data_IF_270165038483
#
_entry.id   IF_270165038483
#
_cell.length_a   1.000
_cell.length_b   1.000
_cell.length_c   1.000
_cell.angle_alpha   90.00
_cell.angle_beta   90.00
_cell.angle_gamma   90.00
#
_symmetry.space_group_name_H-M   'P 1'
#
loop_
_entity.id
_entity.type
_entity.pdbx_description
1 polymer ?
#
# COMPACT_ATOMS: atom_id res chain seq x y z
N UNK A 1 -21.62 15.77 -7.22
CA UNK A 1 -21.76 15.17 -5.96
C UNK A 1 -22.56 13.57 -5.66
N UNK A 2 -21.51 12.94 -6.20
CA UNK A 2 -21.82 11.21 -5.80
C UNK A 2 -21.29 10.75 -4.96
N UNK A 3 -22.12 10.57 -3.80
CA UNK A 3 -21.94 9.78 -2.40
C UNK A 3 -21.01 8.64 -2.91
N UNK A 4 -19.68 8.48 -1.73
CA UNK A 4 -18.97 7.45 -1.75
C UNK A 4 -19.45 6.49 -0.60
N UNK A 5 -20.11 5.28 -1.17
CA UNK A 5 -20.82 4.34 -0.44
C UNK A 5 -19.77 4.56 0.54
N UNK A 6 -20.04 4.29 2.22
CA UNK A 6 -19.30 4.21 3.17
C UNK A 6 -19.56 2.86 3.38
N UNK A 7 -18.38 2.07 3.02
CA UNK A 7 -18.21 0.54 3.52
C UNK A 7 -17.40 -0.15 4.96
N UNK A 8 -17.64 -0.41 5.27
CA UNK A 8 -16.93 -0.85 7.24
C UNK A 8 -16.04 -1.60 6.30
N UNK A 9 -14.56 -1.06 6.92
CA UNK A 9 -12.84 -2.07 6.53
C UNK A 9 -13.38 -3.96 6.79
N UNK A 10 -14.15 -3.99 7.87
CA UNK A 10 -14.64 -5.43 8.33
C UNK A 10 -15.52 -5.96 7.39
N UNK A 11 -15.54 -7.32 7.02
CA UNK A 11 -16.62 -8.20 7.23
C UNK A 11 -17.15 -9.08 8.58
N UNK A 12 -18.14 -9.30 8.26
CA UNK A 12 -18.86 -9.85 9.28
C UNK A 12 -18.61 -11.10 10.01
N UNK A 13 -17.07 -11.22 9.76
CA UNK A 13 -16.73 -12.68 9.62
C UNK A 13 -15.47 -12.61 11.08
N UNK A 14 -15.43 -11.24 11.06
CA UNK A 14 -14.33 -11.08 12.34
C UNK A 14 -14.81 -10.52 13.36
N UNK A 15 -14.37 -10.69 14.50
CA UNK A 15 -14.79 -10.38 15.70
C UNK A 15 -14.18 -8.49 16.29
N UNK A 16 -14.13 -8.08 14.98
CA UNK A 16 -13.17 -6.69 14.54
C UNK A 16 -14.14 -5.59 15.40
N UNK A 17 -14.19 -5.46 16.64
CA UNK A 17 -15.54 -3.98 16.85
C UNK A 17 -14.24 -3.15 16.63
N UNK A 18 -15.05 -2.39 15.50
CA UNK A 18 -14.77 -1.08 15.56
C UNK A 18 -15.48 -0.18 15.88
N UNK A 19 -14.63 0.88 16.26
CA UNK A 19 -15.74 2.01 17.06
C UNK A 19 -14.90 3.23 16.56
N UNK A 20 -15.47 3.79 16.00
CA UNK A 20 -15.18 5.29 15.31
C UNK A 20 -15.94 6.29 15.81
N UNK A 21 -15.58 6.80 16.64
CA UNK A 21 -15.59 7.50 17.84
C UNK A 21 -16.26 9.13 17.09
N UNK A 22 -15.71 9.46 16.09
CA UNK A 22 -15.58 11.21 15.54
C UNK A 22 -14.81 10.98 14.06
N UNK A 23 -15.35 11.92 13.56
CA UNK A 23 -14.82 12.28 11.88
C UNK A 23 -14.29 13.65 12.16
N UNK A 24 -13.24 13.84 11.99
CA UNK A 24 -12.35 14.83 11.73
C UNK A 24 -12.11 15.99 10.51
N UNK A 25 -12.47 16.99 9.94
CA UNK A 25 -12.41 17.24 8.43
C UNK A 25 -11.06 18.19 8.64
N UNK A 26 -10.27 17.62 7.70
CA UNK A 26 -9.02 18.62 7.35
C UNK A 26 -9.11 18.88 5.54
N UNK A 27 -9.53 20.22 5.26
CA UNK A 27 -9.65 19.97 3.74
C UNK A 27 -8.61 19.94 2.79
N UNK A 28 -8.66 18.88 2.14
CA UNK A 28 -9.82 18.47 1.48
C UNK A 28 -10.36 16.71 1.81
N UNK A 29 -10.05 16.53 2.58
CA UNK A 29 -9.67 15.07 3.91
C UNK A 29 -9.98 14.95 4.54
N UNK A 30 -10.92 14.04 5.45
CA UNK A 30 -11.44 13.54 6.36
C UNK A 30 -10.67 12.50 7.01
N UNK A 31 -11.04 11.76 8.70
CA UNK A 31 -10.44 11.45 8.84
C UNK A 31 -10.96 10.80 10.31
N UNK A 32 -11.39 9.30 10.39
CA UNK A 32 -12.22 8.97 11.40
C UNK A 32 -11.24 8.38 12.05
N UNK A 33 -11.53 9.08 13.70
CA UNK A 33 -11.14 8.23 14.39
C UNK A 33 -11.60 7.84 15.86
N UNK A 34 -10.80 6.13 16.06
CA UNK A 34 -11.55 5.44 16.73
C UNK A 34 -10.77 4.28 17.35
N UNK A 35 -11.27 3.03 17.92
CA UNK A 35 -10.35 2.07 18.27
C UNK A 35 -10.88 1.04 17.13
N UNK A 36 -10.12 0.20 16.87
CA UNK A 36 -9.83 -1.38 16.30
C UNK A 36 -9.06 -2.31 16.86
N UNK A 37 -10.00 -3.19 17.76
CA UNK A 37 -9.11 -4.38 18.64
C UNK A 37 -8.92 -3.80 20.06
N UNK A 38 -9.13 -2.78 20.10
CA UNK A 38 -8.40 -2.10 21.29
C UNK A 38 -7.50 -1.41 20.94
N UNK A 39 -6.91 -1.35 19.88
CA UNK A 39 -5.61 0.20 19.10
C UNK A 39 -6.36 1.38 19.29
N UNK A 40 -6.00 2.07 19.57
CA UNK A 40 -6.59 3.56 19.17
C UNK A 40 -5.96 3.97 17.11
N UNK A 41 -6.97 4.30 16.32
CA UNK A 41 -6.26 4.47 14.87
C UNK A 41 -7.17 5.48 14.84
N UNK A 42 -7.06 5.96 13.41
CA UNK A 42 -7.28 7.11 12.39
C UNK A 42 -7.59 6.61 10.89
N UNK A 43 -8.56 6.53 10.49
CA UNK A 43 -9.08 6.29 9.51
C UNK A 43 -8.86 6.78 8.01
N UNK A 44 -8.42 6.88 7.16
CA UNK A 44 -8.57 8.08 6.10
C UNK A 44 -8.74 6.98 4.64
N UNK A 45 -9.28 8.28 3.78
CA UNK A 45 -8.93 7.38 1.97
C UNK A 45 -7.78 8.63 1.78
N UNK A 46 -7.01 8.69 0.87
CA UNK A 46 -5.73 9.43 0.27
C UNK A 46 -5.86 9.89 -1.26
N UNK A 47 -7.31 9.41 -1.91
CA UNK A 47 -7.61 9.25 -3.23
C UNK A 47 -6.18 8.85 -4.03
N UNK A 48 -6.59 8.52 -5.43
CA UNK A 48 -5.38 8.41 -6.79
C UNK A 48 -4.02 8.96 -7.08
N UNK A 49 -2.96 8.58 -6.90
CA UNK A 49 -1.78 9.50 -7.31
C UNK A 49 -1.08 9.74 -6.21
N UNK A 50 0.08 10.02 -6.55
CA UNK A 50 1.36 10.45 -5.46
C UNK A 50 0.90 11.66 -4.46
N UNK A 51 0.59 12.82 -5.34
CA UNK A 51 0.53 14.09 -4.80
C UNK A 51 -1.05 13.85 -3.74
N UNK A 52 -2.03 13.26 -4.28
CA UNK A 52 -2.83 12.77 -2.72
C UNK A 52 -2.38 12.08 -1.87
N UNK A 53 -1.95 10.91 -2.30
CA UNK A 53 -1.63 10.34 -1.51
C UNK A 53 -0.33 10.91 -0.32
N UNK A 54 0.72 12.00 -0.92
CA UNK A 54 1.49 12.52 0.06
C UNK A 54 0.79 13.91 1.27
N UNK A 55 0.01 14.43 0.49
CA UNK A 55 -0.84 15.01 1.20
C UNK A 55 -1.91 14.59 2.59
N UNK A 56 -2.40 13.25 1.95
CA UNK A 56 -2.92 12.80 3.48
C UNK A 56 -1.91 12.56 4.11
N UNK A 57 -0.93 11.35 3.72
CA UNK A 57 0.00 11.27 4.52
C UNK A 57 0.33 12.24 5.61
N UNK A 58 0.85 13.31 4.82
CA UNK A 58 1.21 14.66 5.74
C UNK A 58 0.20 14.89 6.45
N UNK A 59 -1.03 15.22 6.14
CA UNK A 59 -2.47 16.10 7.42
C UNK A 59 -2.20 14.64 8.31
N UNK A 60 -2.37 13.24 7.77
CA UNK A 60 -2.36 12.42 9.13
C UNK A 60 -1.38 12.34 10.11
N UNK A 61 0.21 12.48 9.84
CA UNK A 61 1.09 12.46 10.45
C UNK A 61 1.28 13.45 11.39
N UNK A 62 0.90 14.53 10.88
CA UNK A 62 0.76 16.04 11.31
C UNK A 62 -0.05 15.84 12.93
N UNK A 63 -0.98 16.20 12.12
CA UNK A 63 -2.55 16.39 13.26
C UNK A 63 -2.36 14.96 14.13
N UNK A 64 -2.08 14.13 13.78
CA UNK A 64 -2.57 12.57 14.92
C UNK A 64 -1.07 11.89 15.49
N UNK A 65 0.10 12.17 14.82
CA UNK A 65 1.19 11.60 15.55
C UNK A 65 1.24 10.78 15.73
N UNK A 66 0.92 9.35 14.54
CA UNK A 66 0.85 7.93 14.91
C UNK A 66 1.94 7.41 15.00
N UNK A 67 2.44 6.34 15.77
CA UNK A 67 3.59 5.83 15.72
C UNK A 67 3.66 4.81 14.52
N UNK A 68 2.83 4.30 13.72
CA UNK A 68 3.14 3.54 12.61
C UNK A 68 2.12 3.94 11.57
N UNK A 69 2.47 3.73 10.09
CA UNK A 69 1.69 4.13 9.38
C UNK A 69 1.45 2.94 8.52
N UNK A 70 -0.16 2.12 8.45
CA UNK A 70 -0.51 1.26 7.43
C UNK A 70 -1.28 1.38 6.21
N UNK A 71 -0.65 1.09 5.56
CA UNK A 71 -1.67 1.86 3.86
C UNK A 71 -1.73 0.68 2.92
N UNK A 72 -3.10 0.63 3.00
CA UNK A 72 -3.74 -1.08 2.55
C UNK A 72 -4.29 -0.20 1.41
N UNK A 73 -4.63 -1.18 -0.16
CA UNK A 73 -5.46 -1.11 -0.82
C UNK A 73 -4.53 -2.05 -2.29
N UNK A 74 -5.14 -1.82 -3.13
CA UNK A 74 -4.82 -2.56 -4.73
C UNK A 74 -4.27 -2.31 -5.24
N UNK A 75 -3.24 -3.22 -6.59
CA UNK A 75 -2.45 -2.97 -7.68
C UNK A 75 -2.59 -3.78 -8.24
N UNK A 76 -1.70 -3.60 -9.50
CA UNK A 76 -1.71 -4.23 -10.65
C UNK A 76 0.14 -4.99 -10.67
N UNK A 77 -0.50 -6.77 -10.50
CA UNK A 77 0.24 -8.06 -10.87
C UNK A 77 1.08 -7.61 -11.96
N UNK A 78 2.61 -7.39 -11.60
CA UNK A 78 3.60 -6.99 -12.68
C UNK A 78 4.72 -8.51 -12.48
N UNK A 79 4.36 -9.30 -11.59
CA UNK A 79 5.29 -10.67 -11.16
C UNK A 79 3.96 -11.91 -12.09
N UNK A 80 4.78 -12.45 -13.01
CA UNK A 80 4.34 -13.42 -13.81
C UNK A 80 3.20 -14.51 -12.52
N UNK A 81 3.62 -14.59 -11.32
CA UNK A 81 3.48 -15.82 -10.51
C UNK A 81 2.36 -15.47 -9.74
N UNK A 82 2.03 -14.08 -9.75
CA UNK A 82 0.99 -13.43 -8.92
C UNK A 82 -0.20 -13.81 -9.31
N UNK A 83 -1.16 -14.05 -9.07
CA UNK A 83 -2.86 -14.26 -9.09
C UNK A 83 -4.10 -13.19 -8.79
N UNK A 84 -4.97 -12.69 -9.12
CA UNK A 84 -5.64 -11.87 -8.43
C UNK A 84 -6.23 -12.20 -6.86
N UNK A 85 -6.09 -11.39 -6.34
CA UNK A 85 -6.69 -11.75 -4.97
C UNK A 85 -5.17 -12.13 -3.86
N UNK A 86 -4.20 -12.28 -4.78
CA UNK A 86 -2.82 -12.30 -4.18
C UNK A 86 -2.43 -11.05 -3.33
N UNK A 87 -1.84 -11.15 -1.97
CA UNK A 87 -1.33 -10.02 -1.21
C UNK A 87 0.27 -10.15 -0.99
N UNK A 88 0.69 -8.95 -1.23
CA UNK A 88 1.75 -8.46 -1.31
C UNK A 88 2.01 -7.37 -0.44
N UNK A 89 3.29 -8.18 0.91
CA UNK A 89 3.38 -7.16 2.14
C UNK A 89 4.87 -6.30 1.23
N UNK A 90 5.04 -5.33 1.34
CA UNK A 90 6.05 -4.70 0.90
C UNK A 90 7.47 -4.46 1.72
N UNK A 91 7.99 -5.42 1.46
CA UNK A 91 9.15 -5.26 1.89
C UNK A 91 10.24 -4.16 1.61
N UNK A 92 10.13 -3.53 0.48
CA UNK A 92 10.84 -2.76 -0.49
C UNK A 92 9.34 -1.64 -1.66
N UNK A 93 9.86 -0.29 -1.12
CA UNK A 93 8.92 0.42 -1.91
C UNK A 93 9.47 1.82 -2.68
N UNK A 94 9.19 1.66 -4.27
CA UNK A 94 9.93 2.50 -4.81
C UNK A 94 9.25 3.35 -6.01
N UNK A 95 9.46 4.53 -6.05
CA UNK A 95 8.81 5.00 -7.12
C UNK A 95 9.89 4.69 -8.50
N UNK A 96 9.17 4.01 -9.81
CA UNK A 96 9.26 4.02 -11.08
C UNK A 96 9.55 4.91 -11.60
N UNK A 97 8.64 5.71 -11.64
CA UNK A 97 8.90 7.08 -12.71
C UNK A 97 9.63 8.27 -12.92
N UNK A 98 10.35 8.40 -11.04
CA UNK A 98 11.54 9.39 -10.60
C UNK A 98 13.06 9.16 -11.15
N UNK A 99 13.18 9.66 -11.35
CA UNK A 99 14.78 9.78 -12.06
C UNK A 99 14.94 10.62 -13.18
N UNK A 100 16.02 10.02 -13.68
CA UNK A 100 17.33 10.89 -14.69
C UNK A 100 16.90 10.43 -16.08
N UNK A 101 16.66 11.25 -17.27
CA UNK A 101 16.33 10.89 -18.10
C UNK A 101 18.25 11.15 -18.85
N UNK A 102 19.00 10.55 -18.85
CA UNK A 102 20.65 10.25 -19.97
C UNK A 102 20.43 9.86 -21.32
N UNK A 103 21.34 9.70 -21.97
CA UNK A 103 22.08 9.12 -23.64
C UNK A 103 21.72 8.40 -23.75
N UNK A 104 21.34 7.56 -22.30
CA UNK A 104 20.90 5.77 -22.34
C UNK A 104 19.23 5.55 -22.25
N UNK A 105 18.59 6.68 -21.77
CA UNK A 105 17.60 6.49 -21.58
C UNK A 105 17.17 6.70 -20.42
N UNK A 106 15.42 6.17 -19.58
CA UNK A 106 15.21 6.64 -18.13
C UNK A 106 16.01 6.11 -17.19
N UNK A 107 16.78 6.47 -16.29
CA UNK A 107 17.49 5.46 -15.02
C UNK A 107 16.33 6.09 -14.03
N UNK A 108 15.76 5.36 -13.27
CA UNK A 108 15.19 5.37 -11.83
C UNK A 108 16.05 5.78 -10.83
N UNK A 109 15.93 6.71 -9.89
CA UNK A 109 16.86 7.30 -9.25
C UNK A 109 15.98 7.75 -8.08
N UNK A 110 16.67 7.77 -6.63
CA UNK A 110 15.77 8.18 -5.84
C UNK A 110 14.74 9.29 -5.64
N UNK A 111 13.41 9.75 -5.75
CA UNK A 111 12.73 10.46 -5.38
C UNK A 111 13.55 11.84 -4.29
N UNK A 112 13.32 13.06 -4.73
CA UNK A 112 13.73 13.83 -4.54
C UNK A 112 15.21 14.11 -4.29
N UNK A 113 16.49 13.72 -5.00
CA UNK A 113 17.31 13.54 -5.35
C UNK A 113 17.77 13.96 -6.54
N UNK A 114 18.64 14.29 -7.06
CA UNK A 114 19.82 13.94 -8.01
C UNK A 114 20.95 13.88 -8.32
N UNK A 115 21.29 12.86 -9.06
CA UNK A 115 23.07 12.30 -9.03
C UNK A 115 24.04 13.45 -9.10
N UNK A 116 23.69 14.67 -9.53
CA UNK A 116 25.00 15.63 -9.64
C UNK A 116 24.92 16.35 -8.45
N UNK A 117 23.73 16.86 -7.38
CA UNK A 117 23.54 17.95 -6.92
C UNK A 117 23.27 16.93 -5.39
N UNK A 118 22.10 16.50 -4.91
CA UNK A 118 22.35 15.63 -4.14
C UNK A 118 22.25 14.08 -3.87
N UNK A 119 23.48 13.31 -4.15
CA UNK A 119 23.63 12.00 -4.43
C UNK A 119 22.76 11.36 -3.51
N UNK A 120 22.20 10.22 -3.76
CA UNK A 120 22.05 8.83 -2.72
C UNK A 120 22.61 7.54 -3.06
N UNK A 121 23.02 6.83 -2.43
CA UNK A 121 23.30 5.30 -3.02
C UNK A 121 21.78 4.12 -2.50
N UNK A 122 21.06 4.45 -1.67
CA UNK A 122 19.69 4.17 -1.71
C UNK A 122 18.28 4.74 -2.20
N UNK A 123 17.42 3.75 -2.75
CA UNK A 123 16.59 4.08 -3.80
C UNK A 123 15.33 3.11 -3.41
N UNK A 124 14.52 3.88 -3.08
CA UNK A 124 12.96 3.67 -2.51
C UNK A 124 13.25 3.78 -0.60
N UNK A 125 12.52 3.21 0.05
CA UNK A 125 11.64 3.05 1.25
C UNK A 125 11.34 1.59 1.97
N UNK A 126 12.15 1.21 2.97
CA UNK A 126 11.90 0.20 3.73
C UNK A 126 11.28 0.76 4.80
N UNK A 127 9.98 -0.65 5.51
CA UNK A 127 9.67 -0.87 6.67
C UNK A 127 10.91 -1.17 7.56
N UNK A 128 10.73 -0.20 9.10
CA UNK A 128 12.33 -0.73 10.03
C UNK A 128 12.14 -2.70 10.09
N UNK A 129 13.23 -2.88 10.24
CA UNK A 129 13.23 -4.34 10.89
C UNK A 129 12.53 -5.36 11.81
N UNK A 130 11.98 -4.58 12.79
CA UNK A 130 11.17 -4.71 13.82
C UNK A 130 9.77 -4.57 13.40
N UNK A 131 9.26 -3.54 12.35
CA UNK A 131 7.71 -3.76 12.05
C UNK A 131 7.89 -5.20 10.82
N UNK A 132 8.48 -5.00 10.28
CA UNK A 132 8.99 -6.13 9.11
C UNK A 132 8.90 -7.84 9.91
N UNK A 133 9.52 -8.11 11.16
CA UNK A 133 9.23 -9.33 12.20
C UNK A 133 8.38 -9.49 13.04
N UNK A 134 7.54 -8.11 13.44
CA UNK A 134 6.23 -8.28 13.89
C UNK A 134 5.15 -8.59 12.60
N UNK A 135 5.34 -8.18 11.41
CA UNK A 135 4.47 -8.60 10.34
C UNK A 135 4.54 -10.05 10.11
N UNK A 136 5.80 -10.61 9.80
CA UNK A 136 6.10 -12.26 9.42
C UNK A 136 5.57 -13.19 10.36
N UNK A 137 5.41 -12.50 11.78
CA UNK A 137 5.06 -13.47 12.87
C UNK A 137 3.41 -13.27 13.19
N UNK A 138 2.83 -12.15 12.70
CA UNK A 138 1.48 -11.93 12.79
C UNK A 138 0.91 -12.79 11.77
N UNK A 139 1.30 -12.55 10.18
CA UNK A 139 0.33 -13.47 9.11
C UNK A 139 1.18 -14.91 9.28
N UNK A 140 1.59 -15.39 10.44
CA UNK A 140 1.90 -16.77 10.28
C UNK A 140 0.51 -17.48 10.59
N UNK A 141 -0.05 -18.04 9.87
CA UNK A 141 -1.08 -19.32 9.32
C UNK A 141 -2.41 -18.58 9.17
N UNK A 142 -2.53 -17.17 8.68
CA UNK A 142 -3.42 -16.21 7.75
C UNK A 142 -4.05 -17.37 6.61
N UNK A 143 -5.35 -17.07 6.60
CA UNK A 143 -6.07 -17.26 5.64
C UNK A 143 -6.51 -16.46 5.21
N UNK A 144 -6.12 -16.52 3.70
CA UNK A 144 -7.01 -15.12 3.14
C UNK A 144 -8.10 -16.18 2.10
N UNK A 145 -9.22 -15.30 2.44
CA UNK A 145 -10.73 -15.34 1.72
C UNK A 145 -10.22 -16.00 -0.04
N UNK A 146 -11.05 -16.84 -0.30
CA UNK A 146 -10.67 -17.36 -1.46
C UNK A 146 -11.34 -15.90 -2.67
N UNK A 147 -10.82 -16.02 -3.71
CA UNK A 147 -10.95 -14.96 -4.79
C UNK A 147 -11.21 -15.95 -5.89
N UNK A 148 -11.99 -15.42 -6.50
CA UNK A 148 -12.13 -16.59 -8.27
C UNK A 148 -12.08 -17.92 -7.73
N UNK A 149 -12.77 -18.92 -6.94
CA UNK A 149 -12.98 -20.39 -5.97
C UNK A 149 -11.17 -20.71 -5.82
N UNK A 150 -10.19 -19.51 -5.38
CA UNK A 150 -8.31 -19.62 -5.06
C UNK A 150 -8.58 -18.84 -4.21
N UNK A 151 -7.33 -19.59 -3.39
CA UNK A 151 -7.39 -19.32 -2.01
C UNK A 151 -5.48 -18.60 -2.23
N UNK A 152 -5.86 -17.04 -2.40
CA UNK A 152 -5.03 -16.35 -2.70
C UNK A 152 -3.40 -16.48 -1.38
N UNK A 153 -1.91 -16.57 -2.67
CA UNK A 153 -1.16 -15.95 -1.29
C UNK A 153 -0.88 -14.78 -0.71
N UNK A 154 -0.10 -14.83 0.36
CA UNK A 154 0.34 -13.92 0.59
C UNK A 154 1.83 -13.96 0.89
N UNK A 155 2.52 -12.85 -0.22
CA UNK A 155 4.05 -12.72 -0.89
C UNK A 155 4.86 -11.38 0.17
N UNK A 156 6.07 -11.34 0.19
CA UNK A 156 6.63 -10.51 0.90
C UNK A 156 7.57 -9.95 -0.73
N UNK A 157 7.91 -8.46 -0.66
CA UNK A 157 8.40 -7.97 -2.09
C UNK A 157 8.87 -6.98 -2.23
N UNK A 158 8.88 -6.30 -3.30
CA UNK A 158 8.76 -4.84 -3.61
C UNK A 158 7.56 -4.37 -4.17
N UNK A 159 7.32 -3.47 -3.83
CA UNK A 159 5.86 -2.56 -4.74
C UNK A 159 6.46 -1.53 -5.45
N UNK A 160 6.30 -0.97 -6.71
CA UNK A 160 6.24 0.22 -7.38
C UNK A 160 5.49 1.23 -7.31
N UNK A 161 5.99 2.65 -7.55
CA UNK A 161 4.58 3.62 -7.34
C UNK A 161 4.92 4.45 -8.52
N UNK A 162 4.15 4.64 -9.46
CA UNK A 162 3.93 5.89 -10.66
C UNK A 162 2.72 6.24 -10.49
N UNK A 163 2.55 7.82 -11.18
CA UNK A 163 1.35 8.33 -11.78
C UNK A 163 1.26 7.73 -12.91
N UNK A 164 0.93 6.28 -13.09
CA UNK A 164 0.37 5.30 -14.44
C UNK A 164 0.06 4.53 -14.11
N UNK A 165 -1.43 4.65 -14.56
CA UNK A 165 -2.01 2.97 -15.18
C UNK A 165 -1.52 2.04 -15.43
N UNK A 166 -1.14 1.21 -15.37
CA UNK A 166 -0.04 0.20 -16.08
C UNK A 166 -0.53 -0.91 -16.82
N UNK A 167 -1.10 -0.68 -18.43
CA UNK A 167 -1.79 -1.24 -19.23
C UNK A 167 -0.85 -2.12 -20.60
N UNK A 168 0.02 -2.09 -20.20
CA UNK A 168 1.09 -2.57 -21.13
C UNK A 168 1.87 -4.15 -20.81
N UNK A 169 2.12 -4.93 -21.11
CA UNK A 169 2.76 -6.17 -21.21
C UNK A 169 4.37 -6.10 -21.24
N UNK A 170 4.79 -5.16 -22.08
CA UNK A 170 6.24 -4.75 -22.10
C UNK A 170 6.48 -3.94 -20.72
N UNK A 171 5.81 -3.08 -20.15
CA UNK A 171 6.13 -2.39 -19.34
C UNK A 171 5.80 -2.64 -17.81
N UNK A 172 4.80 -3.67 -17.85
CA UNK A 172 4.55 -4.93 -17.05
C UNK A 172 6.01 -6.01 -16.49
N UNK A 173 6.34 -6.41 -17.64
CA UNK A 173 7.99 -7.20 -17.39
C UNK A 173 8.82 -6.23 -17.47
N UNK A 174 9.08 -4.97 -17.96
CA UNK A 174 9.88 -4.09 -17.70
C UNK A 174 10.39 -4.01 -15.95
N UNK A 175 9.00 -3.83 -15.23
CA UNK A 175 9.16 -3.27 -14.06
C UNK A 175 9.41 -4.70 -12.82
N UNK A 176 8.90 -5.95 -13.37
CA UNK A 176 8.99 -7.04 -13.07
C UNK A 176 10.92 -7.57 -12.86
N UNK A 177 11.33 -7.30 -14.39
CA UNK A 177 12.79 -7.94 -14.74
C UNK A 177 13.46 -6.92 -13.96
N UNK A 178 13.22 -5.52 -14.35
CA UNK A 178 14.76 -4.35 -13.70
C UNK A 178 14.36 -4.08 -12.03
N UNK A 179 13.56 -4.41 -11.51
CA UNK A 179 13.14 -3.87 -10.05
C UNK A 179 12.81 -4.80 -9.46
N UNK A 180 12.70 -6.17 -10.02
CA UNK A 180 12.17 -7.35 -9.01
C UNK A 180 10.69 -6.92 -8.29
N UNK A 181 10.00 -5.56 -9.17
CA UNK A 181 8.90 -5.96 -8.61
C UNK A 181 7.55 -6.64 -8.95
N UNK A 182 6.90 -7.28 -7.34
CA UNK A 182 5.75 -7.76 -7.29
C UNK A 182 4.73 -7.41 -8.29
N UNK A 183 4.40 -6.12 -7.29
CA UNK A 183 3.24 -5.11 -8.25
C UNK A 183 3.60 -3.58 -8.54
N UNK A 184 2.58 -3.36 -9.29
CA UNK A 184 2.56 -1.66 -9.50
C UNK A 184 1.44 -1.03 -9.04
N UNK A 185 1.00 0.37 -8.06
CA UNK A 185 0.41 0.82 -7.97
C UNK A 185 0.53 2.32 -7.71
N UNK A 186 0.00 3.33 -7.40
CA UNK A 186 -0.11 4.85 -7.72
C UNK A 186 0.05 5.71 -6.21
N UNK A 187 0.50 4.90 -5.49
CA UNK A 187 0.33 5.85 -3.93
C UNK A 187 1.48 5.52 -3.04
N UNK A 188 1.81 4.03 -2.91
CA UNK A 188 2.68 3.89 -1.79
C UNK A 188 4.30 4.10 -1.10
N UNK A 189 4.95 4.58 -2.59
CA UNK A 189 6.14 4.97 -2.20
C UNK A 189 6.13 6.48 -1.93
N UNK A 190 5.10 6.88 -2.13
CA UNK A 190 4.89 8.68 -1.93
C UNK A 190 4.07 8.43 -0.70
N UNK A 191 2.97 7.92 0.44
CA UNK A 191 3.28 7.45 1.95
C UNK A 191 4.29 6.94 1.84
N UNK A 192 5.33 6.00 1.96
CA UNK A 192 6.11 5.95 2.33
C UNK A 192 7.20 6.84 2.82
N UNK A 193 7.73 8.01 1.43
CA UNK A 193 8.30 8.89 1.57
C UNK A 193 8.09 10.10 2.84
N UNK A 194 6.48 10.53 2.79
CA UNK A 194 6.30 11.23 3.83
C UNK A 194 6.69 10.03 5.17
N UNK A 195 5.93 9.20 5.06
CA UNK A 195 6.53 8.74 6.93
C UNK A 195 7.88 8.42 7.28
N UNK A 196 8.86 8.48 6.10
CA UNK A 196 10.15 8.17 6.36
C UNK A 196 10.94 9.79 6.87
N UNK A 197 10.26 10.79 6.21
CA UNK A 197 10.61 12.01 6.48
C UNK A 197 10.25 12.29 7.87
N UNK A 198 9.09 12.42 8.09
CA UNK A 198 8.64 12.12 9.60
C UNK A 198 8.80 11.46 10.54
N UNK A 199 10.37 10.28 10.37
CA UNK A 199 10.86 9.53 11.26
C UNK A 199 9.65 8.65 11.86
N UNK A 200 8.56 8.04 10.94
CA UNK A 200 7.15 7.33 11.49
C UNK A 200 7.32 6.32 10.52
N UNK A 201 7.51 4.99 11.30
CA UNK A 201 7.55 3.58 10.77
C UNK A 201 6.03 3.67 9.99
N UNK A 202 6.68 2.77 8.52
CA UNK A 202 5.22 2.32 7.51
C UNK A 202 5.18 0.98 6.84
N UNK A 203 4.43 0.61 6.42
CA UNK A 203 3.74 -0.57 5.94
C UNK A 203 3.12 -0.31 4.73
N UNK A 204 3.90 -0.69 3.24
CA UNK A 204 2.71 -0.61 1.84
C UNK A 204 2.34 -2.47 2.31
N UNK A 205 0.61 -2.24 2.01
CA UNK A 205 0.27 -3.58 1.89
C UNK A 205 -0.78 -3.60 0.71
N UNK A 206 -0.74 -4.68 -0.43
CA UNK A 206 -1.70 -4.47 -1.89
C UNK A 206 -1.70 -6.06 -2.21
N UNK A 207 -3.03 -5.74 -2.34
CA UNK A 207 -4.02 -7.21 -3.03
C UNK A 207 -4.12 -7.09 -4.58
N UNK A 208 -3.70 -8.09 -5.34
CA UNK A 208 -3.56 -8.37 -6.99
C UNK A 208 -4.96 -7.92 -7.33
N UNK A 209 -5.82 -6.55 -7.87
CA UNK A 209 -6.76 -6.51 -8.72
C UNK A 209 -6.94 -7.36 -10.36
N UNK A 210 -5.55 -6.96 -10.82
CA UNK A 210 -5.40 -7.31 -12.08
C UNK A 210 -4.08 -7.72 -12.25
N UNK A 211 -3.74 -7.94 -13.31
CA UNK A 211 -2.60 -8.61 -13.78
C UNK A 211 -1.27 -6.98 -14.88
N UNK A 212 -2.02 -6.01 -14.29
CA UNK A 212 -1.31 -4.79 -15.47
C UNK A 212 -1.01 -4.96 -16.84
N UNK A 213 -1.56 -5.83 -17.02
CA UNK A 213 -2.00 -6.10 -18.93
C UNK A 213 -3.07 -5.21 -19.14
N UNK A 214 -3.50 -5.52 -20.77
CA UNK A 214 -4.77 -5.03 -21.96
C UNK A 214 -6.02 -5.28 -21.11
N UNK A 215 -6.42 -6.29 -20.32
CA UNK A 215 -7.17 -6.29 -19.23
C UNK A 215 -7.48 -5.75 -18.64
N UNK A 216 -6.73 -5.10 -17.63
CA UNK A 216 -6.80 -4.84 -16.26
C UNK A 216 -7.50 -3.30 -16.08
N UNK A 217 -8.48 -2.40 -16.64
CA UNK A 217 -8.73 -1.46 -16.41
C UNK A 217 -10.22 -2.65 -16.04
N UNK A 218 -10.66 -3.44 -16.97
CA UNK A 218 -12.05 -4.27 -16.69
C UNK A 218 -11.93 -5.30 -15.48
N UNK A 219 -10.40 -5.99 -14.75
CA UNK A 219 -10.09 -6.88 -14.12
C UNK A 219 -10.73 -5.63 -12.78
N UNK A 220 -9.68 -4.83 -12.89
CA UNK A 220 -9.37 -3.83 -11.06
C UNK A 220 -11.06 -3.46 -11.50
N UNK A 221 -11.94 -3.11 -12.16
CA UNK A 221 -13.34 -2.70 -11.64
C UNK A 221 -14.07 -3.91 -11.28
N UNK A 222 -13.67 -5.22 -11.97
CA UNK A 222 -14.40 -6.02 -11.54
C UNK A 222 -14.11 -6.88 -10.27
N UNK A 223 -13.18 -6.63 -9.86
CA UNK A 223 -12.54 -7.24 -8.46
C UNK A 223 -12.08 -6.27 -7.27
N UNK A 224 -12.19 -5.02 -7.20
CA UNK A 224 -11.42 -3.85 -6.28
C UNK A 224 -12.08 -4.49 -4.99
N UNK A 225 -13.54 -4.94 -4.84
CA UNK A 225 -14.57 -5.27 -4.01
C UNK A 225 -13.86 -6.57 -2.98
N UNK A 226 -13.58 -7.06 -3.77
CA UNK A 226 -13.43 -8.38 -3.46
C UNK A 226 -12.03 -8.51 -2.89
N UNK A 227 -10.74 -8.02 -3.45
CA UNK A 227 -9.70 -8.67 -2.93
C UNK A 227 -8.86 -7.57 -2.05
N UNK A 228 -9.74 -6.16 -2.36
CA UNK A 228 -9.46 -5.53 -1.23
C UNK A 228 -9.58 -5.91 0.73
N UNK A 229 -10.76 -6.63 0.72
CA UNK A 229 -10.90 -7.44 2.23
C UNK A 229 -9.43 -7.84 2.45
N UNK A 230 -8.73 -8.80 1.94
CA UNK A 230 -7.81 -9.22 1.93
C UNK A 230 -6.30 -8.84 2.35
N UNK A 231 -6.29 -7.49 2.17
CA UNK A 231 -5.09 -6.80 1.78
C UNK A 231 -5.23 -6.26 3.32
N UNK A 232 -6.94 -5.77 3.50
CA UNK A 232 -7.10 -5.32 5.13
C UNK A 232 -6.97 -6.23 6.11
N UNK A 233 -7.41 -7.36 6.02
CA UNK A 233 -6.96 -8.51 7.13
C UNK A 233 -5.57 -8.60 7.95
N UNK A 234 -4.77 -8.22 6.86
CA UNK A 234 -3.51 -8.46 7.36
C UNK A 234 -3.17 -6.83 8.42
N UNK A 235 -3.54 -5.78 7.92
CA UNK A 235 -3.32 -4.81 9.19
C UNK A 235 -4.67 -5.38 10.54
N UNK A 236 -5.31 -5.82 10.37
CA UNK A 236 -6.03 -6.07 11.40
C UNK A 236 -5.25 -7.23 12.26
N UNK A 237 -4.46 -8.29 11.80
CA UNK A 237 -4.00 -8.67 12.58
C UNK A 237 -2.46 -8.17 13.14
N UNK A 238 -1.99 -7.16 12.46
CA UNK A 238 -0.75 -5.99 13.45
C UNK A 238 -1.71 -5.24 14.32
N UNK A 239 -2.58 -4.93 14.53
CA UNK A 239 -3.37 -3.71 15.20
C UNK A 239 -3.90 -5.03 16.31
N UNK A 240 -3.94 -6.02 16.48
CA UNK A 240 -4.45 -7.46 17.52
C UNK A 240 -2.67 -7.72 17.72
N UNK A 241 -1.68 -8.53 16.90
CA UNK A 241 -0.53 -8.22 17.57
C UNK A 241 0.04 -7.72 18.36
N UNK A 242 0.12 -6.00 18.11
CA UNK A 242 0.31 -5.07 18.55
C UNK A 242 -0.34 -4.85 20.61
N UNK A 243 -1.42 -5.41 20.48
CA UNK A 243 -2.17 -5.43 21.68
C UNK A 243 -1.86 -6.61 22.48
N UNK A 244 -1.29 -7.61 21.93
CA UNK A 244 -1.09 -8.94 22.84
C UNK A 244 0.53 -8.94 23.26
N UNK A 245 1.32 -7.82 23.12
CA UNK A 245 2.21 -7.52 22.84
C UNK A 245 2.80 -6.46 24.56
N UNK A 246 1.66 -5.94 24.56
CA UNK A 246 1.36 -4.64 25.91
C UNK A 246 1.03 -5.90 26.78
#
# INVERSE_FOLDING_TARGET
>A
MTGAHRRPVCDASTDCRVDLSATKEYAPSWFEVGTIGGCDVVVTSVGVGKVNAAMVATLAIDHFAPREVFFTGVAGGVDPVLGIGDVVVAEHVLHHDAGVFGPDGFEIYQSGHVPFFNPTATIGYRPSPGLLDRVRSAVTGLHLSPVLGRVPNLVFGTVVTGDQFIQSEEERRRLHEALGAQVAEMEGAAVAQVAEHFGVDHLVIRAVSDRAGVDSAVDFARFLDEVSANSSSVVLLMLEATQRGR
#
